data_IF_806226006740
#
_entry.id   IF_806226006740
#
_cell.length_a   1.000
_cell.length_b   1.000
_cell.length_c   1.000
_cell.angle_alpha   90.00
_cell.angle_beta   90.00
_cell.angle_gamma   90.00
#
_symmetry.space_group_name_H-M   'P 1'
#
loop_
_entity.id
_entity.type
_entity.pdbx_description
1 polymer ?
#
# COMPACT_ATOMS: atom_id res chain seq x y z
N UNK A 1 1.14 -10.66 7.80
CA UNK A 1 0.70 -11.72 8.66
C UNK A 1 1.89 -11.95 9.48
N UNK A 2 1.54 -10.79 10.64
CA UNK A 2 3.05 -10.34 11.70
C UNK A 2 3.26 -12.06 12.18
N UNK A 3 4.43 -12.31 11.82
CA UNK A 3 4.94 -13.85 12.75
C UNK A 3 4.38 -13.34 14.83
N UNK A 4 4.77 -14.70 15.30
CA UNK A 4 4.93 -14.73 16.98
C UNK A 4 6.08 -13.57 17.03
N UNK A 5 5.41 -12.69 18.04
CA UNK A 5 6.29 -11.51 18.67
C UNK A 5 7.64 -11.85 18.65
N UNK A 6 8.80 -11.35 18.69
CA UNK A 6 10.09 -11.94 19.10
C UNK A 6 10.64 -10.67 19.86
N UNK A 7 10.01 -10.37 21.06
CA UNK A 7 11.12 -8.99 22.01
C UNK A 7 11.74 -10.07 23.42
N UNK A 8 11.89 -8.90 24.06
CA UNK A 8 12.36 -8.66 25.62
C UNK A 8 10.69 -8.82 26.50
N UNK A 9 10.87 -9.73 27.70
CA UNK A 9 9.19 -10.17 27.80
C UNK A 9 9.16 -8.80 28.70
N UNK A 10 9.63 -8.06 28.90
CA UNK A 10 9.55 -6.19 29.43
C UNK A 10 8.77 -5.63 28.53
N UNK A 11 9.92 -6.09 27.43
CA UNK A 11 8.89 -4.90 25.94
C UNK A 11 7.80 -5.39 25.21
N UNK A 12 6.75 -6.65 25.76
CA UNK A 12 6.17 -7.14 24.61
C UNK A 12 5.12 -6.25 25.43
N UNK A 13 4.24 -5.24 26.54
CA UNK A 13 3.48 -4.55 26.79
C UNK A 13 3.78 -2.90 26.08
N UNK A 14 4.80 -3.03 25.94
CA UNK A 14 5.23 -1.65 25.26
C UNK A 14 4.72 -1.63 23.62
N UNK A 15 5.22 -2.79 22.84
CA UNK A 15 4.91 -3.01 21.53
C UNK A 15 3.50 -3.04 21.85
N UNK A 16 2.78 -3.84 21.91
CA UNK A 16 1.59 -4.04 21.78
C UNK A 16 0.59 -2.78 21.91
N UNK A 17 0.61 -1.67 23.08
CA UNK A 17 0.24 -0.08 23.09
C UNK A 17 0.44 0.26 22.02
N UNK A 18 1.31 0.43 21.72
CA UNK A 18 2.14 1.03 20.25
C UNK A 18 1.46 0.74 19.45
N UNK A 19 1.66 -0.70 19.41
CA UNK A 19 0.80 -1.32 18.05
C UNK A 19 -0.80 -0.54 17.91
N UNK A 20 -1.30 -1.26 18.93
CA UNK A 20 -2.88 -0.54 18.99
C UNK A 20 -3.29 1.00 18.80
N UNK A 21 -2.82 1.74 19.40
CA UNK A 21 -2.27 3.36 18.71
C UNK A 21 -2.64 3.19 17.67
N UNK A 22 -1.06 2.93 17.03
CA UNK A 22 -1.08 2.82 15.35
C UNK A 22 -2.18 2.18 14.75
N UNK A 23 -2.94 1.29 14.61
CA UNK A 23 -3.84 0.68 14.58
C UNK A 23 -5.18 1.64 14.30
N UNK A 24 -5.50 2.30 15.55
CA UNK A 24 -6.57 3.31 15.75
C UNK A 24 -6.44 4.31 15.02
N UNK A 25 -5.30 4.91 14.86
CA UNK A 25 -4.75 6.27 13.98
C UNK A 25 -5.03 6.18 12.25
N UNK A 26 -5.26 4.54 11.99
CA UNK A 26 -5.04 4.31 10.66
C UNK A 26 -6.41 4.47 10.52
N UNK A 27 -7.32 3.54 11.39
CA UNK A 27 -9.09 4.10 11.00
C UNK A 27 -9.61 5.22 11.32
N UNK A 28 -9.14 6.25 11.84
CA UNK A 28 -9.82 7.28 12.15
C UNK A 28 -8.83 8.68 11.29
N UNK A 29 -7.71 7.74 10.21
CA UNK A 29 -7.00 8.95 9.41
C UNK A 29 -8.10 9.81 7.96
N UNK A 30 -7.85 10.95 8.49
CA UNK A 30 -8.65 11.53 7.48
C UNK A 30 -7.94 11.36 5.86
N UNK A 31 -6.53 10.35 5.90
CA UNK A 31 -6.11 9.76 4.44
C UNK A 31 -6.92 8.26 4.03
N UNK A 32 -7.54 7.95 4.79
CA UNK A 32 -8.29 6.60 4.09
C UNK A 32 -9.33 6.45 2.90
N UNK A 33 -8.79 6.03 2.22
CA UNK A 33 -9.55 6.20 0.82
C UNK A 33 -10.50 4.90 0.57
N UNK A 34 -12.02 4.94 0.25
CA UNK A 34 -12.63 3.76 0.32
C UNK A 34 -13.10 4.19 -1.13
N UNK A 35 -12.50 3.09 -1.79
CA UNK A 35 -13.08 3.17 -3.21
C UNK A 35 -13.48 1.36 -3.86
N UNK A 36 -14.70 1.35 -4.54
CA UNK A 36 -15.25 0.03 -4.72
C UNK A 36 -14.58 -0.19 -6.11
N UNK A 37 -14.16 -1.04 -6.73
CA UNK A 37 -13.30 -1.09 -7.79
C UNK A 37 -14.73 -2.47 -8.58
N UNK A 38 -14.83 -1.49 -9.71
CA UNK A 38 -15.79 -1.94 -10.95
C UNK A 38 -15.37 -3.07 -12.09
N UNK A 39 -16.05 -4.04 -12.66
CA UNK A 39 -15.08 -4.98 -13.62
C UNK A 39 -14.33 -4.38 -14.45
N UNK A 40 -13.31 -4.48 -14.68
CA UNK A 40 -12.22 -3.41 -15.70
C UNK A 40 -11.16 -2.48 -14.96
N UNK A 41 -11.90 -2.34 -13.58
CA UNK A 41 -10.89 -1.22 -12.96
C UNK A 41 -9.26 -2.08 -12.55
N UNK A 42 -8.72 -0.98 -12.17
CA UNK A 42 -7.17 -1.63 -11.68
C UNK A 42 -6.99 -0.63 -10.65
N UNK A 43 -6.65 -0.85 -9.63
CA UNK A 43 -5.58 -0.16 -8.48
C UNK A 43 -4.37 -0.28 -7.93
N UNK A 44 -3.10 0.64 -8.36
CA UNK A 44 -2.22 0.82 -8.02
C UNK A 44 -1.41 0.99 -7.08
N UNK A 45 -0.86 0.64 -6.04
CA UNK A 45 -0.37 1.46 -4.94
C UNK A 45 0.89 0.64 -4.49
N UNK A 46 1.67 1.67 -3.73
CA UNK A 46 3.08 1.30 -3.39
C UNK A 46 2.68 0.49 -2.05
N UNK A 47 3.14 -0.94 -2.44
CA UNK A 47 2.86 -1.93 -0.89
C UNK A 47 3.73 -1.51 0.32
N UNK A 48 4.74 -0.92 0.38
CA UNK A 48 5.69 -0.73 1.08
C UNK A 48 5.46 0.56 2.15
N UNK A 49 4.33 1.49 1.44
CA UNK A 49 3.91 2.54 1.90
C UNK A 49 2.46 2.76 2.01
N UNK A 50 1.63 1.75 1.62
CA UNK A 50 -0.39 2.23 1.61
C UNK A 50 -0.34 0.62 2.25
N UNK A 51 -0.81 0.68 3.32
CA UNK A 51 -1.87 -0.22 4.15
C UNK A 51 -2.87 -0.23 2.89
N UNK A 52 -3.63 -1.14 2.75
CA UNK A 52 -4.99 -1.56 2.30
C UNK A 52 -5.88 -2.72 3.17
N UNK A 53 -6.76 -2.57 2.65
CA UNK A 53 -8.05 -3.85 3.14
C UNK A 53 -9.01 -3.44 2.82
N UNK A 54 -10.46 -4.11 2.82
CA UNK A 54 -11.56 -3.91 2.45
C UNK A 54 -12.55 -4.04 3.77
N UNK A 55 -13.86 -3.63 3.62
CA UNK A 55 -14.73 -3.37 4.37
C UNK A 55 -15.36 -4.91 4.10
N UNK A 56 -16.25 -5.08 5.07
CA UNK A 56 -17.12 -6.80 5.37
C UNK A 56 -18.14 -6.86 4.10
N UNK A 57 -18.54 -8.24 3.74
CA UNK A 57 -19.70 -8.53 2.80
C UNK A 57 -20.51 -8.56 2.95
N UNK A 58 -21.71 -8.67 2.38
CA UNK A 58 -23.19 -9.03 2.29
C UNK A 58 -23.17 -9.92 1.36
N UNK A 59 -23.60 -11.18 1.91
CA UNK A 59 -23.70 -12.06 1.36
C UNK A 59 -25.15 -12.28 0.94
N UNK A 60 -24.90 -11.79 -0.80
CA UNK A 60 -26.30 -12.19 -1.04
C UNK A 60 -26.60 -12.74 -2.52
N UNK A 61 -25.25 -13.42 -2.85
CA UNK A 61 -25.22 -13.71 -4.14
C UNK A 61 -24.70 -13.83 -5.31
N UNK A 62 -24.17 -12.35 -4.92
CA UNK A 62 -23.37 -11.96 -5.97
C UNK A 62 -21.90 -12.99 -5.84
N UNK A 63 -21.20 -13.06 -6.96
CA UNK A 63 -19.59 -13.37 -7.36
C UNK A 63 -18.77 -12.08 -7.18
N UNK A 64 -17.31 -12.05 -6.60
CA UNK A 64 -16.49 -11.32 -6.89
C UNK A 64 -14.84 -12.21 -7.24
N UNK A 65 -14.64 -11.66 -7.83
CA UNK A 65 -13.22 -12.13 -8.53
C UNK A 65 -12.06 -10.87 -8.70
N UNK A 66 -11.29 -10.97 -7.75
CA UNK A 66 -9.87 -10.03 -8.05
C UNK A 66 -8.74 -10.59 -8.73
N UNK A 67 -7.91 -10.08 -9.45
CA UNK A 67 -6.68 -10.44 -10.02
C UNK A 67 -5.82 -9.63 -9.40
N UNK A 68 -4.53 -10.38 -8.39
CA UNK A 68 -3.42 -9.18 -8.15
C UNK A 68 -2.02 -10.04 -9.13
N UNK A 69 -1.33 -8.58 -9.01
CA UNK A 69 0.47 -9.21 -9.81
C UNK A 69 1.14 -8.13 -8.36
N UNK A 70 2.44 -8.36 -8.76
CA UNK A 70 3.36 -7.66 -7.93
C UNK A 70 4.59 -6.93 -8.98
N UNK A 71 4.55 -6.27 -8.82
CA UNK A 71 6.23 -5.60 -10.01
C UNK A 71 7.13 -4.47 -8.43
N UNK A 72 8.43 -4.96 -9.10
CA UNK A 72 9.26 -3.92 -8.79
C UNK A 72 9.38 -3.08 -8.93
N UNK A 73 9.84 -2.12 -7.42
CA UNK A 73 9.72 -0.89 -7.47
C UNK A 73 10.37 -0.29 -8.46
N UNK A 74 11.79 -1.10 -8.31
CA UNK A 74 13.06 -0.35 -9.57
C UNK A 74 13.01 -0.80 -10.84
N UNK A 75 11.91 -1.78 -10.94
CA UNK A 75 11.30 -1.77 -12.20
C UNK A 75 10.49 -0.31 -13.08
N UNK A 76 9.60 -0.21 -11.93
CA UNK A 76 8.51 0.88 -12.03
C UNK A 76 9.37 1.84 -12.48
N UNK A 77 10.39 2.47 -11.64
CA UNK A 77 10.62 3.84 -11.82
C UNK A 77 11.95 3.71 -12.90
N UNK A 78 12.73 2.75 -13.30
CA UNK A 78 13.25 2.31 -14.74
C UNK A 78 12.56 2.90 -15.75
N UNK A 79 11.16 2.28 -16.08
CA UNK A 79 10.56 2.57 -16.86
C UNK A 79 9.66 3.93 -17.04
N UNK A 80 9.59 4.29 -16.00
CA UNK A 80 9.30 5.96 -15.60
C UNK A 80 10.27 6.70 -16.65
N UNK A 81 11.62 6.31 -15.73
CA UNK A 81 12.65 7.18 -16.36
C UNK A 81 12.82 7.09 -18.14
N UNK A 82 12.32 5.86 -18.84
CA UNK A 82 12.83 5.69 -20.12
C UNK A 82 11.45 6.25 -20.65
N UNK A 83 10.14 6.56 -20.17
CA UNK A 83 9.22 7.03 -20.63
C UNK A 83 9.55 8.68 -20.07
N UNK A 84 10.01 9.36 -19.06
CA UNK A 84 10.24 10.36 -18.97
C UNK A 84 10.97 10.97 -19.93
N UNK A 85 11.92 10.70 -20.66
CA UNK A 85 12.76 10.49 -21.85
C UNK A 85 12.12 10.55 -23.08
N UNK A 86 11.46 9.97 -23.45
CA UNK A 86 10.70 9.84 -24.63
C UNK A 86 9.47 10.94 -24.91
N UNK A 87 8.64 11.24 -23.85
CA UNK A 87 7.51 12.09 -23.92
C UNK A 87 7.63 12.84 -22.93
N UNK A 88 8.92 13.28 -22.13
CA UNK A 88 8.69 14.18 -20.93
C UNK A 88 9.96 14.94 -20.92
N UNK A 89 10.55 15.81 -20.13
CA UNK A 89 11.60 17.07 -20.01
C UNK A 89 13.13 15.88 -19.73
N UNK A 90 13.40 14.44 -19.74
CA UNK A 90 14.28 14.31 -20.14
C UNK A 90 15.12 14.31 -18.39
N UNK A 91 14.27 14.90 -17.40
CA UNK A 91 14.91 15.04 -15.88
C UNK A 91 14.82 13.80 -15.56
N UNK A 92 15.27 13.65 -14.14
CA UNK A 92 15.22 12.61 -13.56
C UNK A 92 13.65 12.76 -12.85
N UNK A 93 13.00 11.48 -12.90
CA UNK A 93 12.14 11.65 -12.35
C UNK A 93 12.00 11.39 -10.28
N UNK A 94 11.20 12.04 -10.12
CA UNK A 94 10.86 12.45 -8.91
C UNK A 94 9.83 12.08 -8.60
N UNK A 95 9.86 11.41 -7.31
CA UNK A 95 8.49 11.12 -6.48
C UNK A 95 8.12 9.95 -6.49
N UNK A 96 9.38 8.80 -7.44
CA UNK A 96 8.74 7.66 -7.99
C UNK A 96 9.73 6.89 -6.83
N UNK A 97 8.56 5.74 -6.34
CA UNK A 97 9.18 4.50 -5.77
C UNK A 97 9.15 5.04 -3.71
N UNK A 98 10.19 4.61 -3.53
CA UNK A 98 10.08 4.53 -1.75
C UNK A 98 11.31 5.36 -1.21
N UNK A 99 11.91 5.94 -1.78
CA UNK A 99 13.55 6.59 -1.22
C UNK A 99 13.57 8.33 -2.30
N UNK A 100 12.35 8.27 -2.88
CA UNK A 100 12.73 10.06 -3.29
C UNK A 100 11.42 11.05 -2.93
N UNK A 101 11.99 11.41 -1.73
CA UNK A 101 11.61 12.07 -0.71
C UNK A 101 11.83 13.71 -0.87
N UNK A 102 12.24 13.79 -2.15
CA UNK A 102 13.09 15.42 -2.28
C UNK A 102 12.78 15.50 -3.92
#
# INVERSE_FOLDING_TARGET
FEGPLSVAGEDVEGYYRAYEMFAKSMSNSRYLLNHRLQPGELVVFNNLRMLHGRNHFKSNGGKRHLKGCYVNVDVFKSMTQVLNNHVGDGRLAKRVGNQCWF
#
